data_IF_506697941754
#
_entry.id   IF_506697941754
#
_cell.length_a   1.000
_cell.length_b   1.000
_cell.length_c   1.000
_cell.angle_alpha   90.00
_cell.angle_beta   90.00
_cell.angle_gamma   90.00
#
_symmetry.space_group_name_H-M   'P 1'
#
loop_
_entity.id
_entity.type
_entity.pdbx_description
1 polymer ?
#
# COMPACT_ATOMS: atom_id res chain seq x y z
N UNK A 1 31.17 -3.09 12.73
CA UNK A 1 30.22 -2.27 12.37
C UNK A 1 28.94 -2.57 11.44
N UNK A 2 27.99 -2.86 12.54
CA UNK A 2 27.35 -2.49 13.42
C UNK A 2 25.72 -2.08 12.58
N UNK A 3 25.24 -3.01 12.72
CA UNK A 3 23.75 -3.13 11.75
C UNK A 3 23.24 -3.02 13.48
N UNK A 4 22.47 -1.71 13.34
CA UNK A 4 21.67 -1.39 14.48
C UNK A 4 20.16 -1.64 14.15
N UNK A 5 19.84 -2.82 14.29
CA UNK A 5 18.60 -3.52 14.35
C UNK A 5 17.70 -2.51 15.25
N UNK A 6 17.00 -1.46 15.32
CA UNK A 6 16.37 -1.15 16.21
C UNK A 6 15.05 -1.38 16.22
N UNK A 7 15.19 -2.41 17.11
CA UNK A 7 13.35 -2.79 17.56
C UNK A 7 12.61 -2.30 18.00
N UNK A 8 11.78 -1.60 16.25
CA UNK A 8 10.98 -0.76 16.42
C UNK A 8 9.58 -1.62 16.87
N UNK A 9 9.49 -1.14 18.62
CA UNK A 9 8.38 -1.54 19.26
C UNK A 9 7.11 -1.34 18.66
N UNK A 10 6.21 -2.22 18.33
CA UNK A 10 5.20 -2.63 17.39
C UNK A 10 4.21 -2.45 18.02
N UNK A 11 4.05 -0.89 17.42
CA UNK A 11 2.85 -0.04 18.16
C UNK A 11 1.37 -0.50 17.22
N UNK A 12 0.38 -1.23 17.82
CA UNK A 12 -0.88 -1.12 17.11
C UNK A 12 -1.70 0.27 16.93
N UNK A 13 -1.89 1.08 15.87
CA UNK A 13 -2.50 2.03 16.22
C UNK A 13 -4.02 1.77 15.19
N UNK A 14 -5.09 2.84 15.86
CA UNK A 14 -6.83 2.29 14.99
C UNK A 14 -6.66 4.29 14.21
N UNK A 15 -7.24 3.78 13.27
CA UNK A 15 -7.79 4.94 12.61
C UNK A 15 -8.80 5.68 13.42
N UNK A 16 -7.43 7.39 12.73
CA UNK A 16 -7.65 8.35 13.76
C UNK A 16 -7.28 9.25 15.04
N UNK A 17 -6.25 8.12 14.84
CA UNK A 17 -5.31 8.05 15.93
C UNK A 17 -3.94 9.01 15.43
N UNK A 18 -3.13 10.04 15.75
CA UNK A 18 -2.41 11.17 16.17
C UNK A 18 -1.16 10.34 15.79
N UNK A 19 0.00 10.23 14.52
CA UNK A 19 0.95 9.68 14.35
C UNK A 19 2.22 10.71 14.85
N UNK A 20 1.86 12.07 14.43
CA UNK A 20 2.99 13.29 14.67
C UNK A 20 2.05 14.71 14.10
N UNK A 21 3.30 15.38 13.99
CA UNK A 21 3.10 16.40 13.44
C UNK A 21 3.67 16.42 11.75
N UNK A 22 2.85 16.95 10.90
CA UNK A 22 2.96 17.20 9.30
C UNK A 22 4.84 17.60 9.17
N UNK A 23 4.89 18.66 10.34
CA UNK A 23 6.25 19.43 10.16
C UNK A 23 7.59 18.58 10.69
N UNK A 24 7.06 16.92 11.00
CA UNK A 24 8.39 16.24 11.58
C UNK A 24 8.48 14.88 11.22
N UNK A 25 7.01 14.50 10.56
CA UNK A 25 6.80 13.39 10.00
C UNK A 25 6.40 13.48 8.37
N UNK A 26 6.82 12.62 7.57
CA UNK A 26 5.85 12.53 6.61
C UNK A 26 4.96 11.25 6.45
N UNK A 27 3.66 11.46 6.29
CA UNK A 27 2.65 10.44 5.97
C UNK A 27 2.53 9.81 4.90
N UNK A 28 3.14 8.25 5.00
CA UNK A 28 2.95 7.38 4.32
C UNK A 28 2.21 6.49 3.73
N UNK A 29 2.45 5.34 3.59
CA UNK A 29 1.29 4.03 3.46
C UNK A 29 0.16 4.43 4.64
N UNK A 30 -0.97 3.97 4.37
CA UNK A 30 -1.84 3.54 5.61
C UNK A 30 -2.26 5.26 6.65
N UNK A 31 -1.16 6.58 6.42
CA UNK A 31 -1.43 7.62 7.19
C UNK A 31 -2.00 8.83 6.00
N UNK A 32 -2.68 9.97 6.74
CA UNK A 32 -3.00 10.70 5.99
C UNK A 32 -2.32 12.24 6.94
N UNK A 33 -2.35 13.00 5.76
CA UNK A 33 -2.12 14.49 6.79
C UNK A 33 -3.28 15.31 6.78
N UNK A 34 -3.57 16.18 7.59
CA UNK A 34 -5.29 16.48 8.02
C UNK A 34 -4.53 17.65 7.34
N UNK A 35 -5.71 18.66 6.78
CA UNK A 35 -5.46 20.23 5.83
C UNK A 35 -5.58 21.23 7.39
N UNK A 36 -6.54 20.57 7.89
CA UNK A 36 -6.67 21.85 8.30
C UNK A 36 -5.86 22.17 10.05
N UNK A 37 -4.71 21.19 10.53
CA UNK A 37 -4.15 20.82 11.61
C UNK A 37 -3.19 20.58 11.66
N UNK A 38 -2.43 19.96 10.16
CA UNK A 38 -1.26 19.79 9.68
C UNK A 38 -0.66 18.46 11.17
N UNK A 39 -1.84 17.65 11.37
CA UNK A 39 -1.57 16.02 11.97
C UNK A 39 -1.38 14.70 10.65
N UNK A 40 -0.55 14.38 11.45
CA UNK A 40 -0.25 12.97 10.43
C UNK A 40 -1.57 12.22 11.40
N UNK A 41 -2.73 11.57 10.45
CA UNK A 41 -3.71 10.30 11.33
C UNK A 41 -3.46 9.28 10.71
N UNK A 42 -3.65 8.22 11.37
CA UNK A 42 -4.04 6.85 10.87
C UNK A 42 -4.95 6.79 10.08
N UNK A 43 -5.02 6.30 8.69
CA UNK A 43 -6.49 5.64 8.24
C UNK A 43 -6.74 3.81 8.50
N UNK A 44 -5.91 3.54 8.74
CA UNK A 44 -6.14 2.01 9.07
C UNK A 44 -5.56 1.56 10.18
N UNK A 45 -6.55 0.76 10.99
CA UNK A 45 -5.96 0.23 11.72
C UNK A 45 -4.70 -1.49 11.63
N UNK A 46 -3.36 -1.08 12.50
CA UNK A 46 -2.52 -1.85 11.66
C UNK A 46 -1.32 -1.24 12.62
N UNK A 47 -0.12 -1.98 12.28
CA UNK A 47 1.18 -1.82 13.17
C UNK A 47 1.87 -0.64 12.72
N UNK A 48 2.29 0.32 13.13
CA UNK A 48 2.83 1.51 12.90
C UNK A 48 4.26 1.03 12.34
N UNK A 49 5.06 1.67 11.23
CA UNK A 49 6.02 1.24 10.93
C UNK A 49 7.11 3.08 10.71
N UNK A 50 8.06 3.27 11.19
CA UNK A 50 8.71 4.73 10.64
C UNK A 50 9.84 4.07 9.83
N UNK A 51 10.14 4.58 8.70
CA UNK A 51 11.10 4.58 7.54
C UNK A 51 12.23 6.00 8.01
N UNK A 52 13.40 5.57 7.78
CA UNK A 52 13.91 6.79 8.24
C UNK A 52 14.32 6.88 6.13
N UNK A 53 14.47 8.30 6.14
CA UNK A 53 14.59 8.67 4.74
C UNK A 53 15.70 8.36 4.25
N UNK A 54 15.87 8.32 2.61
CA UNK A 54 17.19 7.68 2.10
C UNK A 54 18.14 9.05 2.19
N UNK A 55 19.34 9.28 1.98
CA UNK A 55 20.27 10.19 2.37
C UNK A 55 20.33 10.96 1.16
N UNK A 56 19.71 11.06 0.31
CA UNK A 56 19.95 11.52 -1.43
C UNK A 56 17.84 12.00 -1.20
N UNK A 57 17.10 12.40 0.02
CA UNK A 57 15.66 12.95 0.06
C UNK A 57 15.99 14.40 0.35
N UNK A 58 15.28 15.56 -0.61
CA UNK A 58 14.79 16.66 -0.50
C UNK A 58 14.68 16.52 1.49
N UNK A 59 13.80 16.28 1.51
CA UNK A 59 12.85 16.03 2.95
C UNK A 59 13.55 15.33 4.00
N UNK A 60 14.34 15.21 4.82
CA UNK A 60 14.71 14.69 5.40
C UNK A 60 13.80 13.85 7.13
N UNK A 61 12.79 13.94 6.88
CA UNK A 61 11.52 13.83 7.62
C UNK A 61 11.27 12.24 7.78
N UNK A 62 11.32 11.37 8.43
CA UNK A 62 10.99 10.24 8.45
C UNK A 62 9.61 9.98 8.22
N UNK A 63 8.99 8.79 6.99
CA UNK A 63 7.65 8.67 6.83
C UNK A 63 7.57 7.69 7.66
N UNK A 64 6.03 7.84 7.63
CA UNK A 64 5.73 6.86 9.15
C UNK A 64 3.83 6.25 8.21
N UNK A 65 4.33 4.77 8.20
CA UNK A 65 3.49 3.94 7.34
C UNK A 65 2.89 3.04 8.08
N UNK A 66 1.52 3.07 8.11
CA UNK A 66 0.70 1.76 8.92
C UNK A 66 0.42 0.86 8.06
N UNK A 67 0.35 -0.16 8.27
CA UNK A 67 0.44 -1.37 7.89
C UNK A 67 -0.77 -1.85 8.48
N UNK A 68 -1.93 -2.39 7.98
CA UNK A 68 -2.93 -3.18 8.00
C UNK A 68 -3.04 -4.51 8.36
N UNK A 69 -3.57 -5.14 9.34
CA UNK A 69 -3.62 -6.79 9.53
C UNK A 69 -4.39 -7.31 7.86
N UNK A 70 -5.37 -6.99 7.06
CA UNK A 70 -5.44 -6.88 6.02
C UNK A 70 -5.01 -6.29 4.83
N UNK A 71 -3.17 -6.95 4.39
CA UNK A 71 -2.42 -6.51 3.59
C UNK A 71 -3.34 -6.92 2.37
N UNK A 72 -3.74 -6.08 1.55
CA UNK A 72 -4.24 -6.20 0.09
C UNK A 72 -3.17 -7.03 -0.53
N UNK A 73 -4.23 -8.34 -0.82
CA UNK A 73 -2.99 -9.31 -2.17
C UNK A 73 -2.42 -8.15 -2.95
N UNK A 74 -1.63 -8.73 -4.22
CA UNK A 74 -1.17 -7.87 -5.21
C UNK A 74 -2.28 -7.12 -5.98
N UNK A 75 -2.15 -6.13 -5.80
CA UNK A 75 -3.48 -5.24 -6.92
C UNK A 75 -2.75 -4.76 -8.13
N UNK A 76 -3.13 -5.31 -9.19
CA UNK A 76 -3.10 -4.62 -10.35
C UNK A 76 -2.53 -3.52 -10.93
N UNK A 77 -2.08 -2.69 -11.19
CA UNK A 77 -1.62 -1.27 -11.41
C UNK A 77 -1.22 -1.51 -13.14
N UNK A 78 -1.89 0.14 -13.82
CA UNK A 78 -1.77 0.16 -15.06
C UNK A 78 -0.08 -0.35 -15.45
N UNK A 79 0.49 -0.71 -16.85
CA UNK A 79 1.11 -1.48 -17.01
C UNK A 79 1.78 -3.12 -16.61
N UNK A 80 0.77 -3.49 -15.42
CA UNK A 80 1.58 -4.86 -15.17
C UNK A 80 0.96 -6.25 -16.01
N UNK A 81 1.79 -7.24 -15.86
CA UNK A 81 1.65 -7.99 -16.36
C UNK A 81 1.12 -9.30 -15.90
N UNK A 82 -0.31 -9.75 -16.04
CA UNK A 82 -1.11 -10.00 -15.31
C UNK A 82 -1.38 -11.68 -16.06
N UNK A 83 -1.67 -12.77 -14.82
CA UNK A 83 -2.18 -13.82 -15.64
C UNK A 83 -3.37 -14.59 -15.34
N UNK A 84 -4.29 -14.61 -16.05
CA UNK A 84 -6.05 -14.40 -16.19
C UNK A 84 -6.39 -15.68 -16.24
N UNK A 85 -7.33 -16.36 -15.97
CA UNK A 85 -7.82 -17.43 -16.35
C UNK A 85 -9.44 -16.55 -16.91
N UNK A 86 -9.63 -17.16 -18.27
CA UNK A 86 -10.60 -16.49 -19.36
C UNK A 86 -12.01 -17.05 -18.74
N UNK A 87 -13.15 -16.44 -18.35
CA UNK A 87 -14.28 -17.49 -17.80
C UNK A 87 -15.68 -17.39 -18.74
N UNK A 88 -16.05 -16.43 -19.73
CA UNK A 88 -16.54 -16.13 -20.31
C UNK A 88 -15.77 -15.21 -21.72
N UNK A 89 -16.29 -16.25 -23.25
CA UNK A 89 -15.55 -15.47 -24.17
C UNK A 89 -17.37 -15.11 -25.05
N UNK A 90 -17.46 -13.68 -25.84
CA UNK A 90 -18.59 -13.69 -26.36
C UNK A 90 -17.69 -12.64 -28.03
N UNK A 91 -18.90 -12.38 -28.72
CA UNK A 91 -18.43 -12.17 -30.05
C UNK A 91 -17.66 -10.38 -30.17
N UNK A 92 -17.09 -9.95 -29.35
CA UNK A 92 -16.45 -8.54 -29.22
C UNK A 92 -15.44 -8.40 -27.63
N UNK A 93 -15.73 -9.40 -26.89
CA UNK A 93 -15.17 -9.18 -25.43
C UNK A 93 -14.85 -10.83 -25.13
N UNK A 94 -13.49 -11.31 -24.42
CA UNK A 94 -13.39 -12.09 -22.85
C UNK A 94 -13.15 -11.38 -21.64
N UNK A 95 -13.81 -12.20 -21.13
CA UNK A 95 -14.21 -11.92 -19.84
C UNK A 95 -12.78 -12.78 -19.08
N UNK A 96 -12.01 -12.45 -18.15
CA UNK A 96 -11.06 -13.04 -17.76
C UNK A 96 -10.85 -12.56 -16.22
N UNK A 97 -10.82 -13.76 -15.05
CA UNK A 97 -10.60 -13.37 -13.80
C UNK A 97 -9.30 -13.92 -13.87
N UNK A 98 -8.31 -12.44 -12.95
CA UNK A 98 -7.03 -12.66 -12.40
C UNK A 98 -6.56 -13.49 -11.31
N UNK A 99 -5.56 -14.54 -11.66
CA UNK A 99 -5.04 -15.09 -10.20
C UNK A 99 -3.84 -14.73 -10.13
N UNK A 100 -2.53 -13.83 -10.62
CA UNK A 100 -1.60 -13.29 -10.39
C UNK A 100 -1.35 -11.83 -10.75
N UNK A 101 -0.45 -11.41 -10.29
CA UNK A 101 0.19 -10.09 -11.19
C UNK A 101 1.71 -10.28 -10.80
N UNK A 102 2.00 -9.87 -11.70
CA UNK A 102 3.70 -10.63 -12.00
C UNK A 102 3.43 -12.10 -11.39
N UNK A 103 4.68 -11.96 -10.00
CA UNK A 103 4.96 -13.37 -9.31
C UNK A 103 4.38 -13.56 -8.08
N UNK A 104 3.49 -12.62 -8.06
CA UNK A 104 2.52 -12.36 -6.60
C UNK A 104 1.34 -13.41 -7.20
N UNK A 105 0.23 -13.90 -6.27
CA UNK A 105 -0.64 -14.83 -6.33
C UNK A 105 -1.84 -13.36 -5.75
N UNK A 106 -2.88 -13.38 -6.59
CA UNK A 106 -3.58 -12.15 -5.83
C UNK A 106 -5.03 -13.33 -4.87
N UNK A 107 -5.00 -12.48 -3.93
CA UNK A 107 -6.07 -13.10 -2.87
C UNK A 107 -7.42 -13.05 -3.31
N UNK A 108 -7.60 -11.41 -3.57
CA UNK A 108 -9.43 -10.90 -3.80
C UNK A 108 -9.59 -11.31 -4.96
N UNK A 109 -10.78 -11.99 -5.60
CA UNK A 109 -10.82 -12.06 -7.02
C UNK A 109 -11.20 -10.11 -7.91
N UNK A 110 -10.33 -10.17 -8.63
CA UNK A 110 -10.32 -9.14 -9.58
C UNK A 110 -10.79 -9.81 -10.68
N UNK A 111 -11.80 -9.04 -11.79
CA UNK A 111 -12.53 -9.72 -13.55
C UNK A 111 -12.38 -8.43 -13.87
N UNK A 112 -11.69 -8.83 -15.28
CA UNK A 112 -10.92 -8.14 -16.24
C UNK A 112 -11.88 -8.19 -17.49
N UNK A 113 -11.44 -7.61 -18.74
CA UNK A 113 -12.43 -7.87 -20.04
C UNK A 113 -11.30 -7.51 -21.01
N UNK A 114 -11.11 -8.17 -22.03
CA UNK A 114 -10.53 -8.02 -22.96
C UNK A 114 -10.77 -7.99 -24.19
N UNK A 115 -11.06 -6.85 -25.34
CA UNK A 115 -11.48 -6.40 -26.40
C UNK A 115 -11.26 -7.09 -27.62
N UNK A 116 -11.64 -7.91 -28.41
CA UNK A 116 -11.17 -8.46 -29.99
C UNK A 116 -11.20 -6.50 -30.25
N UNK A 117 -10.62 -6.36 -31.08
CA UNK A 117 -10.54 -4.90 -32.11
C UNK A 117 -10.58 -5.40 -33.23
#
# INVERSE_FOLDING_TARGET
MEEAAAAAEVVVVTPGEVLGKATQVRAGRGAYVAPHNNLVYASLTGFRRTLSPPPNSLDQRPTVEVTGHKAHGAVPEPGSVVIARVTRVTARMASADILCVGPKSVREKFTGSIRFT
#
